data_IF_215816132628
#
_entry.id   IF_215816132628
#
_cell.length_a   1.000
_cell.length_b   1.000
_cell.length_c   1.000
_cell.angle_alpha   90.00
_cell.angle_beta   90.00
_cell.angle_gamma   90.00
#
_symmetry.space_group_name_H-M   'P 1'
#
loop_
_entity.id
_entity.type
_entity.pdbx_description
1 polymer ?
#
# COMPACT_ATOMS: atom_id res chain seq x y z
N UNK A 1 -21.13 -13.86 -6.15
CA UNK A 1 -20.32 -14.13 -7.63
C UNK A 1 -19.24 -13.90 -7.22
N UNK A 2 -18.49 -14.78 -6.66
CA UNK A 2 -16.98 -15.58 -6.61
C UNK A 2 -16.30 -15.39 -7.62
N UNK A 3 -15.16 -14.64 -7.94
CA UNK A 3 -14.51 -14.44 -8.92
C UNK A 3 -13.43 -15.72 -8.59
N UNK A 4 -14.22 -16.82 -9.15
CA UNK A 4 -13.25 -18.15 -9.08
C UNK A 4 -12.32 -17.78 -9.78
N UNK A 5 -11.68 -16.97 -10.29
CA UNK A 5 -10.30 -17.43 -10.52
C UNK A 5 -9.31 -18.27 -10.23
N UNK A 6 -9.04 -19.78 -11.30
CA UNK A 6 -8.53 -20.80 -10.98
C UNK A 6 -6.73 -20.57 -10.44
N UNK A 7 -6.75 -19.37 -9.25
CA UNK A 7 -5.65 -19.55 -8.74
C UNK A 7 -5.62 -20.27 -7.19
N UNK A 8 -4.45 -21.14 -7.85
CA UNK A 8 -3.85 -21.43 -6.79
C UNK A 8 -3.59 -21.20 -5.55
N UNK A 9 -3.42 -21.53 -4.19
CA UNK A 9 -3.25 -20.67 -3.23
C UNK A 9 -1.83 -20.06 -3.19
N UNK A 10 -0.71 -20.89 -3.65
CA UNK A 10 0.18 -20.17 -4.13
C UNK A 10 0.21 -18.84 -4.57
N UNK A 11 -0.38 -19.16 -5.33
CA UNK A 11 -0.58 -17.87 -6.42
C UNK A 11 -1.61 -16.65 -5.57
N UNK A 12 -2.20 -16.47 -4.82
CA UNK A 12 -2.89 -15.93 -4.07
C UNK A 12 -1.95 -15.35 -2.81
N UNK A 13 -1.64 -16.42 -2.16
CA UNK A 13 -0.15 -15.90 -1.45
C UNK A 13 1.24 -14.85 -2.06
N UNK A 14 1.03 -14.97 -3.23
CA UNK A 14 2.09 -14.60 -3.69
C UNK A 14 1.93 -12.93 -4.58
N UNK A 15 0.55 -12.82 -4.69
CA UNK A 15 0.05 -11.66 -4.81
C UNK A 15 0.08 -10.80 -3.92
N UNK A 16 -0.56 -11.32 -2.77
CA UNK A 16 -0.89 -10.83 -1.60
C UNK A 16 0.57 -10.25 -0.84
N UNK A 17 1.85 -11.04 -1.10
CA UNK A 17 3.01 -10.21 -0.76
C UNK A 17 3.43 -9.71 -1.61
N UNK A 18 3.22 -9.30 -3.09
CA UNK A 18 3.61 -8.22 -3.95
C UNK A 18 2.62 -7.17 -3.40
N UNK A 19 1.40 -7.23 -3.51
CA UNK A 19 0.58 -6.04 -3.00
C UNK A 19 0.55 -5.27 -1.74
N UNK A 20 1.66 -6.06 -0.84
CA UNK A 20 2.08 -5.87 0.21
C UNK A 20 3.49 -5.00 0.18
N UNK A 21 4.30 -5.57 -0.33
CA UNK A 21 5.54 -4.45 -1.03
C UNK A 21 5.36 -3.23 -1.75
N UNK A 22 4.00 -3.24 -2.58
CA UNK A 22 3.93 -2.24 -2.90
C UNK A 22 3.45 -1.04 -2.34
N UNK A 23 2.18 -1.87 -1.18
CA UNK A 23 1.48 -0.83 -0.16
C UNK A 23 3.02 -0.19 0.33
N UNK A 24 3.96 -0.92 1.04
CA UNK A 24 4.82 -0.58 1.90
C UNK A 24 5.36 0.33 1.31
N UNK A 25 5.95 0.38 -0.09
CA UNK A 25 6.78 0.94 -1.19
C UNK A 25 6.10 2.66 -1.24
N UNK A 26 5.28 2.56 -1.08
CA UNK A 26 4.22 3.80 -1.58
C UNK A 26 4.31 4.62 0.21
N UNK A 27 3.88 3.80 1.40
CA UNK A 27 3.91 4.72 2.41
C UNK A 27 5.24 5.20 2.87
N UNK A 28 6.17 4.05 2.23
CA UNK A 28 7.43 4.72 2.78
C UNK A 28 8.19 5.85 1.29
N UNK A 29 7.54 6.11 1.00
CA UNK A 29 7.78 7.53 -0.58
C UNK A 29 7.20 8.40 0.26
N UNK A 30 5.96 8.25 0.84
CA UNK A 30 5.62 9.40 1.25
C UNK A 30 5.43 10.15 2.55
N UNK A 31 5.87 9.09 3.55
CA UNK A 31 6.59 9.33 4.89
C UNK A 31 8.15 10.11 4.47
N UNK A 32 8.87 9.76 3.61
CA UNK A 32 9.91 10.17 3.12
C UNK A 32 9.72 11.15 2.58
N UNK A 33 8.93 11.67 1.56
CA UNK A 33 8.66 13.06 1.21
C UNK A 33 8.20 13.98 2.36
N UNK A 34 7.16 13.39 3.40
CA UNK A 34 6.95 14.04 4.16
C UNK A 34 7.91 14.59 5.35
N UNK A 35 8.97 13.63 5.66
CA UNK A 35 10.04 14.01 6.85
C UNK A 35 11.17 14.64 5.85
N UNK A 36 11.56 14.72 5.25
CA UNK A 36 12.31 15.31 4.31
C UNK A 36 12.10 16.93 4.35
N UNK A 37 13.54 17.49 4.34
CA UNK A 37 12.89 19.16 4.71
C UNK A 37 13.73 19.83 3.22
N UNK A 38 13.16 20.81 3.20
CA UNK A 38 13.45 21.81 1.59
C UNK A 38 14.61 22.13 1.40
N UNK A 39 15.38 22.41 2.85
CA UNK A 39 16.59 22.83 2.67
C UNK A 39 18.06 21.60 2.56
N UNK A 40 17.59 20.25 2.88
CA UNK A 40 18.62 19.54 3.25
C UNK A 40 18.51 19.21 1.84
N UNK A 41 17.32 18.93 0.97
CA UNK A 41 17.02 18.33 -0.51
C UNK A 41 18.06 19.70 -1.69
N UNK A 42 17.53 20.78 -1.01
CA UNK A 42 18.63 21.46 -1.74
C UNK A 42 20.42 21.99 -1.88
N UNK A 43 20.10 21.72 -0.41
CA UNK A 43 21.98 21.03 -0.23
C UNK A 43 22.16 19.72 -1.12
N UNK A 44 21.32 18.74 -1.24
CA UNK A 44 21.95 17.29 -1.76
C UNK A 44 22.19 18.20 -3.27
N UNK A 45 21.09 18.79 -4.43
CA UNK A 45 21.10 19.68 -5.44
C UNK A 45 22.45 20.61 -5.91
N UNK A 46 22.49 20.88 -4.84
CA UNK A 46 24.29 21.83 -4.61
C UNK A 46 25.29 21.44 -4.87
N UNK A 47 25.12 19.84 -3.78
CA UNK A 47 26.52 18.66 -4.11
C UNK A 47 26.15 17.84 -5.29
N UNK A 48 25.10 17.91 -6.60
CA UNK A 48 25.34 17.17 -7.74
C UNK A 48 23.95 16.40 -8.42
N UNK A 49 23.67 16.34 -6.83
CA UNK A 49 22.28 15.19 -6.81
C UNK A 49 21.06 15.75 -7.80
N UNK A 50 21.20 15.10 -8.86
CA UNK A 50 20.31 15.54 -9.69
C UNK A 50 18.65 15.08 -9.18
N UNK A 51 18.50 14.02 -8.79
CA UNK A 51 17.34 13.27 -7.97
C UNK A 51 16.75 14.21 -6.95
N UNK A 52 17.71 15.27 -6.00
CA UNK A 52 17.14 15.56 -5.16
C UNK A 52 16.41 16.90 -5.68
N UNK A 53 16.63 17.29 -6.81
CA UNK A 53 15.85 18.40 -7.72
C UNK A 53 14.76 17.81 -8.19
N UNK A 54 14.11 16.84 -8.38
CA UNK A 54 12.99 16.26 -8.47
C UNK A 54 12.02 16.06 -7.45
N UNK A 55 12.44 15.69 -6.62
CA UNK A 55 12.48 15.71 -4.96
C UNK A 55 11.78 16.79 -4.89
N UNK A 56 12.88 17.86 -5.02
CA UNK A 56 11.81 19.44 -4.80
C UNK A 56 10.58 19.67 -5.59
N UNK A 57 10.45 18.77 -6.57
CA UNK A 57 9.31 19.31 -7.60
C UNK A 57 8.10 18.63 -6.95
N UNK A 58 8.52 17.64 -6.58
CA UNK A 58 6.88 16.94 -5.86
C UNK A 58 6.67 17.35 -4.37
N UNK A 59 7.68 18.36 -3.59
CA UNK A 59 7.49 18.91 -2.72
C UNK A 59 6.90 20.61 -2.95
N UNK A 60 7.34 21.20 -4.02
CA UNK A 60 6.23 22.33 -4.80
C UNK A 60 4.82 21.75 -4.69
N UNK A 61 4.65 20.49 -5.37
CA UNK A 61 3.14 20.35 -5.55
C UNK A 61 2.26 19.09 -4.52
N UNK A 62 2.50 18.97 -3.13
CA UNK A 62 2.76 17.22 -2.11
C UNK A 62 1.45 17.13 -2.45
N UNK A 63 0.29 17.95 -2.80
CA UNK A 63 -1.33 17.74 -2.82
C UNK A 63 -1.29 16.76 -3.71
N UNK A 64 -1.13 16.62 -5.25
CA UNK A 64 -1.14 15.63 -5.93
C UNK A 64 -0.27 14.44 -6.07
N UNK A 65 0.91 14.69 -5.40
CA UNK A 65 1.90 13.26 -4.81
C UNK A 65 0.87 12.70 -3.67
N UNK A 66 0.87 12.94 -2.99
CA UNK A 66 -0.04 12.37 -1.57
C UNK A 66 -1.86 11.75 -2.22
N UNK A 67 -2.29 12.54 -3.33
CA UNK A 67 -3.49 11.75 -3.02
C UNK A 67 -3.35 11.00 -3.76
N UNK A 68 -2.11 10.95 -4.99
CA UNK A 68 -2.30 9.39 -5.87
C UNK A 68 -1.45 8.50 -5.37
N UNK A 69 -0.89 8.69 -3.76
CA UNK A 69 0.01 7.90 -3.12
C UNK A 69 -0.66 6.89 -2.01
N UNK A 70 -2.01 8.45 -1.82
CA UNK A 70 -2.73 7.54 -1.02
C UNK A 70 -4.25 6.73 -1.65
N UNK A 71 -4.32 6.50 -3.01
CA UNK A 71 -5.38 5.70 -3.79
C UNK A 71 -4.92 4.78 -3.98
N UNK A 72 -3.19 4.95 -4.32
CA UNK A 72 -2.66 3.44 -4.09
C UNK A 72 -2.70 2.64 -3.19
N UNK A 73 -2.53 3.36 -2.05
CA UNK A 73 -2.02 2.30 -0.82
C UNK A 73 -3.32 1.61 0.03
N UNK A 74 -4.70 3.02 -0.34
CA UNK A 74 -5.95 2.30 -0.44
C UNK A 74 -6.61 1.15 -1.41
N UNK A 75 -6.51 1.22 -2.62
CA UNK A 75 -6.92 0.41 -3.41
C UNK A 75 -5.83 -1.17 -3.31
N UNK A 76 -4.72 -1.09 -2.77
CA UNK A 76 -4.01 -2.19 -1.90
C UNK A 76 -4.68 -2.89 -0.63
N UNK A 77 -5.15 -1.74 0.10
CA UNK A 77 -5.38 -2.56 1.23
C UNK A 77 -7.25 -3.26 0.99
N UNK A 78 -8.28 -2.84 -0.26
CA UNK A 78 -9.27 -3.10 -0.42
C UNK A 78 -8.26 -4.82 -1.06
N UNK A 79 -7.63 -4.41 -2.43
CA UNK A 79 -7.42 -5.82 -2.39
C UNK A 79 -6.49 -7.06 -1.87
N UNK A 80 -5.94 -6.02 -0.89
CA UNK A 80 -5.35 -7.53 0.31
C UNK A 80 -6.50 -7.95 0.97
N UNK A 81 -7.45 -7.30 1.50
CA UNK A 81 -8.83 -7.83 2.28
C UNK A 81 -9.45 -8.82 1.11
N UNK A 82 -9.97 -8.55 0.51
CA UNK A 82 -10.40 -9.24 -0.90
C UNK A 82 -9.92 -10.88 -0.49
N UNK A 83 -8.66 -10.56 -0.73
CA UNK A 83 -7.63 -11.81 -1.56
C UNK A 83 -7.70 -12.61 -0.02
N UNK A 84 -7.50 -12.24 1.07
CA UNK A 84 -7.12 -12.13 2.31
C UNK A 84 -8.55 -13.16 2.97
N UNK A 85 -9.55 -12.65 2.37
CA UNK A 85 -11.10 -13.60 2.49
C UNK A 85 -10.77 -14.88 2.48
N UNK A 86 -10.61 -14.74 0.91
CA UNK A 86 -10.58 -15.78 0.58
C UNK A 86 -9.53 -17.11 0.76
N UNK A 87 -8.41 -16.62 0.85
CA UNK A 87 -7.18 -16.98 1.41
C UNK A 87 -7.42 -17.89 3.03
N UNK A 88 -8.21 -17.13 3.93
CA UNK A 88 -7.63 -17.68 5.21
C UNK A 88 -9.83 -17.79 5.97
N UNK A 89 -10.70 -16.92 5.65
CA UNK A 89 -11.82 -17.79 6.16
C UNK A 89 -11.89 -18.80 5.71
N UNK A 90 -12.28 -19.62 4.78
CA UNK A 90 -12.13 -21.28 4.96
C UNK A 90 -11.35 -22.24 6.27
N UNK A 91 -10.15 -22.01 6.32
CA UNK A 91 -9.24 -22.58 7.45
C UNK A 91 -9.89 -21.99 8.81
N UNK A 92 -10.38 -20.95 8.88
CA UNK A 92 -11.24 -20.52 10.47
C UNK A 92 -11.98 -20.94 10.40
N UNK A 93 -13.40 -21.46 9.45
CA UNK A 93 -14.82 -21.54 9.43
C UNK A 93 -14.76 -23.02 9.71
N UNK A 94 -13.71 -23.70 9.08
CA UNK A 94 -13.67 -25.16 9.56
C UNK A 94 -14.00 -25.62 10.64
N UNK A 95 -12.99 -25.27 11.44
CA UNK A 95 -12.72 -25.83 12.91
C UNK A 95 -14.18 -25.20 13.66
N UNK A 96 -14.70 -24.07 13.19
CA UNK A 96 -15.89 -23.53 14.17
C UNK A 96 -17.47 -24.28 13.22
N UNK A 97 -17.42 -24.93 12.26
CA UNK A 97 -18.40 -25.49 12.01
C UNK A 97 -17.87 -27.23 12.40
N UNK A 98 -16.83 -27.56 13.10
CA UNK A 98 -16.49 -28.79 13.88
C UNK A 98 -16.91 -28.69 15.10
N UNK A 99 -16.76 -27.38 15.69
CA UNK A 99 -17.18 -27.36 17.28
C UNK A 99 -18.75 -27.09 17.36
N UNK A 100 -19.37 -27.38 16.37
CA UNK A 100 -21.09 -27.19 16.41
C UNK A 100 -21.96 -25.52 16.08
N UNK A 101 -21.29 -24.60 15.79
CA UNK A 101 -21.23 -23.68 15.19
C UNK A 101 -22.39 -23.60 14.21
N UNK A 102 -23.64 -23.08 13.33
CA UNK A 102 -24.56 -22.81 12.12
C UNK A 102 -23.52 -22.57 11.23
N UNK A 103 -23.47 -23.37 9.88
CA UNK A 103 -22.60 -23.17 9.01
C UNK A 103 -22.20 -21.84 8.30
N UNK A 104 -23.54 -20.99 8.36
CA UNK A 104 -23.68 -19.74 8.27
C UNK A 104 -23.32 -18.58 9.29
N UNK A 105 -23.48 -18.74 10.60
CA UNK A 105 -22.14 -18.27 11.44
C UNK A 105 -21.10 -18.08 11.44
N UNK A 106 -20.58 -19.63 10.50
CA UNK A 106 -19.36 -19.86 11.30
C UNK A 106 -18.84 -19.28 9.79
N UNK A 107 -19.15 -18.87 8.70
CA UNK A 107 -18.59 -18.28 7.57
C UNK A 107 -18.76 -16.84 7.46
N UNK A 108 -19.48 -16.77 8.15
CA UNK A 108 -19.49 -14.93 8.23
C UNK A 108 -18.55 -14.33 9.84
N UNK A 109 -18.18 -15.29 10.62
CA UNK A 109 -17.54 -14.69 11.68
C UNK A 109 -15.93 -15.82 10.97
N UNK A 110 -15.55 -16.39 10.10
CA UNK A 110 -14.55 -17.04 9.10
C UNK A 110 -13.84 -15.84 8.33
N UNK A 111 -15.24 -15.11 7.77
CA UNK A 111 -14.57 -13.94 6.75
C UNK A 111 -14.50 -12.89 7.44
N UNK A 112 -14.71 -12.12 8.84
CA UNK A 112 -14.78 -11.06 9.41
C UNK A 112 -13.24 -11.37 10.06
N UNK A 113 -13.31 -12.53 10.55
CA UNK A 113 -11.78 -12.71 11.15
C UNK A 113 -10.55 -12.92 10.09
N UNK A 114 -10.96 -13.12 9.16
CA UNK A 114 -9.90 -13.56 7.73
C UNK A 114 -9.51 -11.72 7.60
N UNK A 115 -10.66 -11.27 7.31
CA UNK A 115 -10.17 -9.82 6.95
C UNK A 115 -9.75 -8.67 7.87
N UNK A 116 -9.81 -9.01 9.40
CA UNK A 116 -9.50 -8.31 10.30
C UNK A 116 -7.60 -8.82 10.45
N UNK A 117 -7.18 -10.07 10.38
CA UNK A 117 -6.25 -11.08 10.11
C UNK A 117 -5.39 -10.18 9.49
N UNK A 118 -6.36 -10.07 8.09
CA UNK A 118 -4.99 -9.82 6.79
C UNK A 118 -5.41 -8.01 6.88
N UNK A 119 -5.67 -7.12 7.51
CA UNK A 119 -5.84 -5.77 7.40
C UNK A 119 -4.88 -5.41 8.63
N UNK A 120 -5.08 -6.45 9.89
CA UNK A 120 -3.43 -6.18 10.74
C UNK A 120 -2.03 -6.73 10.16
N UNK A 121 -2.00 -7.60 9.30
CA UNK A 121 -0.54 -7.93 9.09
C UNK A 121 -0.19 -6.62 7.91
N UNK A 122 -1.49 -6.25 7.19
CA UNK A 122 -0.77 -5.26 6.01
C UNK A 122 -0.59 -3.82 6.49
N UNK A 123 -1.61 -3.61 7.64
CA UNK A 123 -1.04 -2.18 8.51
C UNK A 123 0.46 -2.96 8.99
N UNK A 124 0.75 -3.41 9.56
CA UNK A 124 2.23 -3.93 10.11
C UNK A 124 3.16 -4.15 9.05
N UNK A 125 2.72 -4.33 8.00
CA UNK A 125 3.94 -4.64 6.83
C UNK A 125 4.12 -3.44 6.23
N UNK A 126 2.76 -2.90 5.76
CA UNK A 126 3.13 -1.74 4.86
C UNK A 126 2.48 -0.39 5.82
N UNK A 127 2.90 0.10 6.99
CA UNK A 127 2.64 1.20 7.38
C UNK A 127 3.67 1.49 8.80
N UNK A 128 3.59 0.27 9.41
CA UNK A 128 4.32 0.52 10.74
C UNK A 128 5.48 0.10 10.69
N UNK A 129 6.17 -0.69 9.75
CA UNK A 129 7.44 -0.86 8.92
C UNK A 129 8.28 0.23 8.65
N UNK A 130 7.26 0.24 7.16
CA UNK A 130 7.74 1.82 6.17
C UNK A 130 7.82 3.14 7.34
N UNK A 131 7.29 3.13 7.78
CA UNK A 131 7.83 4.63 8.79
C UNK A 131 8.65 4.52 9.51
N UNK A 132 8.65 3.51 10.53
CA UNK A 132 10.33 3.31 11.29
C UNK A 132 11.50 3.57 10.17
N UNK A 133 11.44 2.76 9.29
CA UNK A 133 12.26 2.95 8.41
C UNK A 133 13.19 4.05 7.29
N UNK A 134 11.47 4.81 7.11
CA UNK A 134 11.58 6.37 6.15
C UNK A 134 12.13 7.27 7.42
N UNK A 135 11.59 7.28 9.07
CA UNK A 135 12.67 8.25 9.66
C UNK A 135 13.99 8.40 9.87
N UNK A 136 14.75 7.05 9.38
CA UNK A 136 15.98 6.89 10.34
C UNK A 136 16.81 7.80 8.90
N UNK A 137 16.10 7.27 7.70
CA UNK A 137 17.03 8.12 6.63
C UNK A 137 15.89 8.78 5.66
N UNK A 138 15.32 9.65 5.65
CA UNK A 138 14.37 9.84 4.59
C UNK A 138 14.73 10.50 3.69
N UNK A 139 15.90 11.37 2.99
CA UNK A 139 16.20 11.98 2.32
C UNK A 139 16.71 10.75 1.03
N UNK A 140 17.50 9.49 1.53
CA UNK A 140 17.95 8.68 0.91
C UNK A 140 17.07 7.77 0.61
N UNK A 141 16.17 7.73 1.36
CA UNK A 141 14.80 6.74 0.46
C UNK A 141 14.42 7.36 -0.17
N UNK A 142 13.83 8.48 0.09
CA UNK A 142 12.77 9.53 -1.37
C UNK A 142 13.42 9.62 -2.62
N UNK A 143 14.84 9.90 -2.23
CA UNK A 143 15.53 9.92 -3.83
C UNK A 143 15.92 8.28 -4.32
N UNK A 144 15.64 7.61 -3.74
CA UNK A 144 15.34 6.20 -4.40
C UNK A 144 13.91 5.69 -4.75
N UNK A 145 13.18 6.43 -4.03
CA UNK A 145 11.76 6.41 -4.18
C UNK A 145 11.40 7.22 -5.43
N UNK A 146 12.02 8.45 -5.96
CA UNK A 146 11.40 9.24 -6.60
C UNK A 146 11.18 9.33 -8.23
N UNK A 147 12.36 7.87 -8.50
CA UNK A 147 11.85 7.33 -10.08
C UNK A 147 10.89 6.63 -10.27
N UNK A 148 10.57 5.17 -9.65
CA UNK A 148 8.96 4.48 -9.65
C UNK A 148 8.35 5.34 -9.14
N UNK A 149 8.09 6.88 -8.21
CA UNK A 149 7.17 6.86 -8.21
C UNK A 149 6.96 8.50 -9.47
N UNK A 150 7.34 8.73 -9.97
CA UNK A 150 7.27 9.67 -11.50
C UNK A 150 6.30 8.77 -12.46
N UNK A 151 6.91 7.72 -12.22
CA UNK A 151 6.17 6.67 -13.58
C UNK A 151 4.47 6.48 -13.07
N UNK A 152 4.52 5.86 -11.63
CA UNK A 152 3.10 5.84 -10.95
C UNK A 152 2.32 6.91 -11.00
N UNK A 153 2.69 8.72 -10.84
CA UNK A 153 1.88 9.07 -11.26
C UNK A 153 1.47 9.84 -12.19
N UNK A 154 2.58 9.43 -13.37
CA UNK A 154 2.11 9.82 -14.71
C UNK A 154 0.87 8.64 -15.22
N UNK A 155 0.97 7.47 -14.59
CA UNK A 155 0.00 6.50 -14.90
C UNK A 155 -1.60 6.90 -14.08
N UNK A 156 -1.30 7.14 -12.84
CA UNK A 156 -2.18 7.65 -11.98
C UNK A 156 -2.70 8.84 -12.34
N UNK A 157 -2.40 9.81 -13.08
CA UNK A 157 -2.79 10.98 -13.41
C UNK A 157 -4.09 11.63 -14.05
N UNK A 158 -4.12 10.63 -14.92
CA UNK A 158 -5.86 10.43 -15.55
C UNK A 158 -6.82 10.21 -14.72
N UNK A 159 -6.39 8.93 -13.78
CA UNK A 159 -7.50 8.45 -13.37
C UNK A 159 -7.90 9.87 -11.79
N UNK A 160 -6.48 10.37 -11.45
CA UNK A 160 -6.77 11.81 -10.06
C UNK A 160 -7.53 12.58 -11.02
N UNK A 161 -7.43 12.76 -11.84
CA UNK A 161 -7.90 14.25 -13.09
C UNK A 161 -9.32 13.63 -12.85
N UNK A 162 -9.71 12.40 -13.08
CA UNK A 162 -11.34 12.47 -13.32
C UNK A 162 -11.53 12.57 -12.11
N UNK A 163 -11.25 11.85 -10.89
CA UNK A 163 -11.98 12.01 -9.30
C UNK A 163 -11.56 13.83 -8.85
N UNK A 164 -10.72 14.46 -9.04
CA UNK A 164 -10.42 15.97 -8.75
C UNK A 164 -11.69 16.76 -9.94
N UNK A 165 -11.72 16.19 -11.11
CA UNK A 165 -13.08 17.35 -11.33
C UNK A 165 -14.72 16.62 -11.07
N UNK A 166 -14.81 15.46 -10.68
CA UNK A 166 -15.76 15.17 -10.21
C UNK A 166 -16.14 15.98 -8.68
N UNK A 167 -15.31 15.77 -7.78
CA UNK A 167 -15.36 16.86 -7.09
C UNK A 167 -15.54 18.60 -6.81
#
# INVERSE_FOLDING_TARGET
MSFDLPMSITSQILLLIVIIFISGFLSMSEISLAASTKVRLQVLVEHGDKRARNVLQFKEHPGHFVTVVQIGINMCAILSGFIGEDLFSPYIAWPLKAFGLEPETADLVGSCVSFLLVTFFLVIFSDLIPKRLSFAHPEKIILVCQAPMRVLLVVLSPFVWVLENAS
#
